data_IF_362050575907
#
_entry.id   IF_362050575907
#
_cell.length_a   1.000
_cell.length_b   1.000
_cell.length_c   1.000
_cell.angle_alpha   90.00
_cell.angle_beta   90.00
_cell.angle_gamma   90.00
#
_symmetry.space_group_name_H-M   'P 1'
#
loop_
_entity.id
_entity.type
_entity.pdbx_description
1 polymer ?
#
# COMPACT_ATOMS: atom_id res chain seq x y z
N UNK A 1 -23.85 -4.91 -29.05
CA UNK A 1 -22.42 -4.56 -29.17
C UNK A 1 -22.40 -4.64 -27.20
N UNK A 2 -21.11 -5.47 -27.21
CA UNK A 2 -20.62 -5.25 -25.76
C UNK A 2 -20.66 -3.97 -24.95
N UNK A 3 -20.92 -3.79 -23.92
CA UNK A 3 -21.00 -2.18 -23.60
C UNK A 3 -19.34 -2.25 -23.05
N UNK A 4 -19.33 -0.90 -23.23
CA UNK A 4 -18.01 -0.47 -23.40
C UNK A 4 -17.03 -1.10 -21.81
N UNK A 5 -16.16 -2.00 -22.14
CA UNK A 5 -15.74 -2.48 -21.02
C UNK A 5 -14.36 -1.45 -20.14
N UNK A 6 -15.20 -1.69 -19.22
CA UNK A 6 -14.48 -1.10 -17.81
C UNK A 6 -12.77 -1.85 -17.75
N UNK A 7 -11.82 -0.33 -17.51
CA UNK A 7 -10.07 -1.19 -17.37
C UNK A 7 -10.04 -0.56 -15.87
N UNK A 8 -9.36 -1.69 -15.32
CA UNK A 8 -8.94 -1.75 -14.05
C UNK A 8 -7.69 -0.68 -13.54
N UNK A 9 -7.53 0.12 -13.25
CA UNK A 9 -6.28 0.49 -12.78
C UNK A 9 -5.92 0.46 -11.54
N UNK A 10 -4.92 -0.40 -11.42
CA UNK A 10 -4.28 -0.74 -9.89
C UNK A 10 -2.77 0.49 -9.85
N UNK A 11 -2.56 1.00 -8.42
CA UNK A 11 -1.51 1.98 -8.29
C UNK A 11 -0.83 1.38 -6.82
N UNK A 12 0.45 0.71 -7.21
CA UNK A 12 1.42 0.70 -6.07
C UNK A 12 2.13 1.73 -5.84
N UNK A 13 1.87 1.91 -4.14
CA UNK A 13 2.09 3.07 -4.00
C UNK A 13 3.49 2.98 -3.28
N UNK A 14 4.55 2.26 -2.86
CA UNK A 14 5.64 2.56 -2.06
C UNK A 14 6.41 1.29 -2.66
N UNK A 15 5.83 0.34 -2.52
CA UNK A 15 6.34 -1.18 -2.30
C UNK A 15 7.42 -1.06 -1.49
N UNK A 16 8.61 -2.54 -1.71
CA UNK A 16 9.72 -2.38 -0.75
C UNK A 16 10.73 -2.50 -1.39
N UNK A 17 10.39 -2.32 -2.65
CA UNK A 17 12.19 -2.40 -3.45
C UNK A 17 12.92 -1.17 -4.07
N UNK A 18 12.22 0.19 -3.76
CA UNK A 18 13.23 1.16 -4.16
C UNK A 18 13.31 2.06 -2.36
N UNK A 19 14.08 2.27 -2.22
CA UNK A 19 14.83 3.05 -1.18
C UNK A 19 14.81 4.66 -1.03
N UNK A 20 14.41 5.73 0.26
CA UNK A 20 14.12 6.82 0.00
C UNK A 20 14.70 7.51 -0.80
N UNK A 21 16.60 7.26 -0.68
CA UNK A 21 18.01 8.00 -1.46
C UNK A 21 17.75 7.91 -2.99
N UNK A 22 16.94 6.74 -3.09
CA UNK A 22 16.52 6.99 -4.37
C UNK A 22 15.60 7.98 -5.66
N UNK A 23 14.47 8.66 -4.74
CA UNK A 23 13.38 9.34 -4.73
C UNK A 23 13.20 10.05 -3.41
N UNK A 24 13.02 11.58 -3.43
CA UNK A 24 12.06 12.41 -2.28
C UNK A 24 10.81 12.21 -2.67
N UNK A 25 10.38 11.63 -3.86
CA UNK A 25 8.63 11.42 -3.79
C UNK A 25 8.15 10.11 -3.31
N UNK A 26 9.26 9.06 -2.50
CA UNK A 26 9.06 7.83 -2.17
C UNK A 26 7.93 8.21 -0.66
N UNK A 27 6.81 7.37 -1.41
CA UNK A 27 5.82 8.06 0.24
C UNK A 27 6.95 6.71 1.53
N UNK A 28 7.00 7.34 2.48
CA UNK A 28 7.50 6.61 3.63
C UNK A 28 6.87 6.54 4.78
N UNK A 29 5.89 7.76 5.45
CA UNK A 29 5.38 8.33 6.35
C UNK A 29 3.77 7.50 6.30
N UNK A 30 3.08 7.06 7.07
CA UNK A 30 1.58 6.33 6.93
C UNK A 30 0.91 7.19 6.22
N UNK A 31 1.55 8.78 6.43
CA UNK A 31 0.19 9.79 6.47
C UNK A 31 0.78 10.30 4.76
N UNK A 32 2.22 9.96 4.71
CA UNK A 32 2.72 10.20 2.77
C UNK A 32 1.54 9.35 1.77
N UNK A 33 1.82 7.61 2.55
CA UNK A 33 1.16 6.94 1.97
C UNK A 33 -0.34 6.77 1.87
N UNK A 34 -1.29 7.26 2.55
CA UNK A 34 -2.77 8.30 2.83
C UNK A 34 -2.78 8.66 1.77
N UNK A 35 -1.86 9.71 1.74
CA UNK A 35 -2.17 10.72 1.08
C UNK A 35 -2.36 10.78 -0.92
N UNK A 36 -0.85 9.71 -1.09
CA UNK A 36 -0.93 9.08 -2.70
C UNK A 36 -1.94 8.56 -2.78
N UNK A 37 -2.45 7.46 -1.67
CA UNK A 37 -3.38 6.40 -1.60
C UNK A 37 -4.84 7.25 -2.41
N UNK A 38 -5.08 8.23 -1.72
CA UNK A 38 -6.41 9.45 -1.86
C UNK A 38 -5.92 10.24 -3.12
N UNK A 39 -4.90 10.65 -3.80
CA UNK A 39 -4.46 10.69 -4.99
C UNK A 39 -4.71 10.39 -5.96
N UNK A 40 -4.11 9.03 -5.86
CA UNK A 40 -3.90 7.72 -7.03
C UNK A 40 -5.90 7.14 -7.43
N UNK A 41 -6.52 7.14 -6.13
CA UNK A 41 -7.64 6.81 -6.12
C UNK A 41 -8.67 8.12 -6.87
N UNK A 42 -8.84 9.20 -6.56
CA UNK A 42 -9.01 10.68 -7.15
C UNK A 42 -8.65 10.85 -8.45
N UNK A 43 -7.41 10.01 -8.73
CA UNK A 43 -6.83 10.23 -10.33
C UNK A 43 -7.62 8.88 -11.54
N UNK A 44 -8.63 8.23 -10.57
CA UNK A 44 -9.68 6.97 -11.02
C UNK A 44 -8.75 5.37 -10.86
N UNK A 45 -7.81 5.32 -10.09
CA UNK A 45 -7.49 3.93 -9.62
C UNK A 45 -8.40 2.91 -8.77
N UNK A 46 -8.60 2.21 -9.55
CA UNK A 46 -9.55 1.30 -8.85
C UNK A 46 -8.82 0.41 -7.94
N UNK A 47 -7.71 0.12 -7.70
CA UNK A 47 -7.42 -0.42 -6.62
C UNK A 47 -6.16 -0.26 -6.29
N UNK A 48 -5.62 0.22 -4.86
CA UNK A 48 -4.95 0.42 -4.34
C UNK A 48 -3.62 -0.65 -3.99
N UNK A 49 -2.42 -1.05 -4.05
CA UNK A 49 -1.56 -1.96 -3.47
C UNK A 49 -0.58 -1.54 -2.58
N UNK A 50 -0.61 -1.83 -1.48
CA UNK A 50 -0.35 -1.14 -0.26
C UNK A 50 0.83 -2.31 0.35
N UNK A 51 2.21 -1.24 0.82
CA UNK A 51 3.15 -1.65 2.04
C UNK A 51 3.17 -1.03 2.82
N UNK A 52 3.71 -0.93 4.01
CA UNK A 52 3.90 -0.23 5.13
C UNK A 52 5.26 -0.33 5.05
N UNK A 53 6.38 1.12 6.11
CA UNK A 53 7.24 1.31 6.00
C UNK A 53 7.27 1.86 7.56
N UNK A 54 8.84 1.76 8.06
CA UNK A 54 8.96 2.72 9.14
C UNK A 54 9.34 4.11 8.84
N UNK A 55 8.86 4.78 9.64
CA UNK A 55 8.37 6.29 9.44
C UNK A 55 9.66 7.52 9.48
N UNK A 56 10.20 6.68 10.06
CA UNK A 56 11.84 6.98 10.53
C UNK A 56 12.78 6.88 9.74
N UNK A 57 13.28 5.71 8.88
CA UNK A 57 14.03 4.85 8.15
C UNK A 57 13.84 4.99 6.71
N UNK A 58 12.81 4.30 6.61
CA UNK A 58 12.12 4.38 5.18
C UNK A 58 11.75 2.76 5.23
N UNK A 59 12.53 1.49 5.89
CA UNK A 59 12.78 0.43 5.89
C UNK A 59 11.60 -0.30 5.59
N UNK A 60 11.12 -1.32 4.95
CA UNK A 60 9.67 -1.89 4.90
C UNK A 60 9.80 -2.35 6.36
N UNK A 61 8.30 -2.26 6.58
CA UNK A 61 7.37 -2.48 8.05
C UNK A 61 6.25 -3.35 7.40
N UNK A 62 6.27 -5.04 8.31
CA UNK A 62 5.19 -5.79 7.84
C UNK A 62 4.56 -5.94 9.09
N UNK A 63 4.51 -5.53 10.08
CA UNK A 63 3.98 -5.54 11.07
C UNK A 63 2.47 -4.94 10.95
N UNK A 64 1.47 -5.96 11.96
CA UNK A 64 0.11 -5.18 11.76
C UNK A 64 0.09 -4.03 12.19
N UNK A 65 0.80 -3.26 13.22
CA UNK A 65 0.56 -1.97 14.11
C UNK A 65 0.34 -0.80 12.40
N UNK A 66 2.05 -1.11 11.92
CA UNK A 66 2.14 -0.28 10.31
C UNK A 66 1.42 -0.13 9.27
N UNK A 67 0.33 -1.18 9.40
CA UNK A 67 -0.81 -1.43 8.31
C UNK A 67 -1.85 -0.39 9.25
N UNK A 68 -2.06 -1.03 10.81
CA UNK A 68 -3.32 -0.36 11.34
C UNK A 68 -3.47 1.24 11.07
N UNK A 69 -1.79 2.11 10.96
CA UNK A 69 -1.87 3.50 10.65
C UNK A 69 -2.66 3.86 8.81
N UNK A 70 -2.37 3.03 8.04
CA UNK A 70 -2.97 3.13 7.22
C UNK A 70 -4.46 2.85 6.64
N UNK A 71 -4.52 1.92 6.32
CA UNK A 71 -5.88 1.29 6.23
C UNK A 71 -6.73 2.14 6.50
N UNK A 72 -7.25 2.57 7.65
CA UNK A 72 -8.23 3.12 7.83
C UNK A 72 -8.37 4.72 6.61
N UNK A 73 -7.34 5.42 6.60
CA UNK A 73 -7.20 6.45 5.82
C UNK A 73 -7.59 6.40 4.73
N UNK A 74 -6.69 5.16 3.81
CA UNK A 74 -6.94 4.05 2.48
C UNK A 74 -8.42 4.01 2.31
N UNK A 75 -9.58 3.19 3.19
CA UNK A 75 -10.54 2.61 3.19
C UNK A 75 -11.91 3.86 3.05
N UNK A 76 -11.47 5.38 3.18
CA UNK A 76 -12.28 6.75 3.04
C UNK A 76 -12.56 6.83 1.15
N UNK A 77 -11.01 6.24 0.14
CA UNK A 77 -11.11 6.26 -0.59
C UNK A 77 -12.37 5.69 -1.56
N UNK A 78 -12.94 5.00 -1.34
CA UNK A 78 -13.57 3.61 -2.07
C UNK A 78 -12.89 2.84 -2.84
N UNK A 79 -11.63 3.00 -3.18
CA UNK A 79 -10.83 1.84 -3.54
C UNK A 79 -10.87 0.58 -3.10
N UNK A 80 -10.54 -0.34 -3.92
CA UNK A 80 -9.71 -1.47 -3.39
C UNK A 80 -8.93 -1.65 -2.64
N UNK A 81 -8.44 -2.39 -1.62
CA UNK A 81 -7.18 -2.54 -0.55
C UNK A 81 -6.50 -3.99 -0.90
N UNK A 82 -5.22 -3.42 -1.45
CA UNK A 82 -4.38 -4.72 -2.12
C UNK A 82 -3.34 -4.80 -0.79
N UNK A 83 -3.52 -5.53 -0.02
CA UNK A 83 -2.73 -5.79 1.42
C UNK A 83 -1.50 -6.96 0.70
N UNK A 84 -0.20 -6.45 0.02
CA UNK A 84 0.54 -6.94 0.23
C UNK A 84 0.59 -8.33 1.62
N UNK A 85 1.10 -9.91 0.61
CA UNK A 85 1.68 -10.89 1.49
C UNK A 85 3.74 -11.00 0.88
N UNK A 86 3.81 -10.23 0.35
CA UNK A 86 5.25 -9.96 -0.27
C UNK A 86 6.05 -9.86 0.75
N UNK A 87 5.69 -8.39 1.33
CA UNK A 87 6.47 -7.28 2.88
C UNK A 87 8.02 -7.13 1.48
N UNK A 88 9.03 -7.46 2.28
CA UNK A 88 9.94 -7.32 2.06
C UNK A 88 10.49 -8.51 1.48
N UNK A 89 11.55 -9.13 0.67
CA UNK A 89 12.31 -10.40 0.47
C UNK A 89 13.20 -11.01 1.25
N UNK A 90 13.40 -10.11 2.27
CA UNK A 90 14.25 -10.92 3.18
C UNK A 90 13.04 -11.18 4.67
N UNK A 91 12.27 -10.68 4.73
CA UNK A 91 11.45 -11.45 5.64
C UNK A 91 10.33 -12.70 5.56
N UNK A 92 10.59 -13.23 6.67
CA UNK A 92 10.00 -14.88 6.74
C UNK A 92 8.19 -14.60 6.36
N UNK A 93 7.72 -16.12 5.78
CA UNK A 93 6.42 -16.34 5.32
C UNK A 93 5.48 -15.92 6.43
N UNK A 94 5.67 -15.80 7.74
CA UNK A 94 5.15 -15.91 9.00
C UNK A 94 5.00 -14.28 8.96
N UNK A 95 5.87 -13.43 8.90
CA UNK A 95 5.63 -11.94 9.40
C UNK A 95 5.00 -11.14 8.18
N UNK A 96 5.11 -12.00 6.45
CA UNK A 96 4.80 -11.65 5.33
C UNK A 96 2.99 -11.33 5.22
N UNK A 97 2.61 -12.75 5.70
CA UNK A 97 1.26 -13.01 5.77
C UNK A 97 0.44 -12.18 7.04
N UNK A 98 1.02 -11.55 8.19
CA UNK A 98 0.69 -11.07 9.24
C UNK A 98 -0.38 -9.76 8.89
N UNK A 99 -0.23 -8.73 8.18
CA UNK A 99 -0.96 -8.05 8.04
C UNK A 99 -2.56 -8.68 7.23
N UNK A 100 -2.06 -9.33 6.46
CA UNK A 100 -3.34 -9.72 5.98
C UNK A 100 -4.20 -10.90 6.39
N UNK A 101 -3.90 -11.52 7.20
CA UNK A 101 -4.23 -12.43 7.96
C UNK A 101 -5.21 -11.71 9.06
N UNK A 102 -4.70 -10.67 9.57
CA UNK A 102 -5.57 -9.74 10.60
C UNK A 102 -6.31 -9.11 10.62
N UNK A 103 -6.58 -8.42 9.06
CA UNK A 103 -6.87 -7.05 7.91
C UNK A 103 -8.16 -7.74 7.77
N UNK A 104 -8.20 -9.27 6.80
CA UNK A 104 -9.14 -9.97 5.82
C UNK A 104 -9.21 -9.06 5.00
N UNK A 105 -8.13 -8.36 4.11
CA UNK A 105 -8.64 -7.65 3.52
C UNK A 105 -9.59 -7.78 2.43
#
# INVERSE_FOLDING_TARGET
MAARRKVIISCALTGAIHTPSMSPHLPVTPEEIVAEGRRAAEAGAAILHVHARDPRTGRPDQSVEAFGRILPGLKATGAVINVTTGGAPYMTVAERVAPAAHFAP
#
